data_IF_879609918952
#
_entry.id   IF_879609918952
#
_cell.length_a   1.000
_cell.length_b   1.000
_cell.length_c   1.000
_cell.angle_alpha   90.00
_cell.angle_beta   90.00
_cell.angle_gamma   90.00
#
_symmetry.space_group_name_H-M   'P 1'
#
loop_
_entity.id
_entity.type
_entity.pdbx_description
1 polymer ?
#
# COMPACT_ATOMS: atom_id res chain seq x y z
N UNK A 1 2.56 0.84 -17.34
CA UNK A 1 2.03 1.36 -15.96
C UNK A 1 2.85 0.97 -14.93
N UNK A 2 4.09 1.45 -14.48
CA UNK A 2 5.72 0.86 -13.38
C UNK A 2 5.03 0.79 -12.29
N UNK A 3 4.79 0.12 -11.58
CA UNK A 3 4.44 -0.25 -9.86
C UNK A 3 5.43 -0.55 -9.08
N UNK A 4 5.64 0.00 -7.90
CA UNK A 4 6.71 -0.53 -6.77
C UNK A 4 6.06 -1.12 -6.06
N UNK A 5 6.28 -2.34 -5.68
CA UNK A 5 5.60 -2.81 -4.69
C UNK A 5 6.29 -2.96 -3.39
N UNK A 6 5.41 -1.89 -2.66
CA UNK A 6 6.18 -1.25 -1.30
C UNK A 6 5.85 -2.02 -0.34
N UNK A 7 6.46 -2.43 0.91
CA UNK A 7 7.57 -1.69 1.28
C UNK A 7 8.99 -2.29 0.68
N UNK A 8 9.06 -3.40 0.36
CA UNK A 8 9.84 -4.30 -0.06
C UNK A 8 10.96 -3.94 -1.32
N UNK A 9 9.97 -3.43 -2.24
CA UNK A 9 10.80 -2.78 -3.19
C UNK A 9 10.75 -1.65 -3.02
N UNK A 10 11.91 -0.55 -3.77
CA UNK A 10 12.29 0.93 -3.53
C UNK A 10 13.23 1.21 -4.76
N UNK A 11 12.64 2.10 -5.21
CA UNK A 11 13.51 2.52 -6.57
C UNK A 11 15.03 2.73 -5.80
N UNK A 12 15.97 2.24 -6.12
CA UNK A 12 17.39 2.60 -6.59
C UNK A 12 18.05 3.91 -7.49
N UNK A 13 17.53 3.69 -8.62
CA UNK A 13 18.05 4.85 -9.66
C UNK A 13 17.01 4.82 -11.23
N UNK A 14 17.42 6.04 -11.36
CA UNK A 14 16.20 6.35 -12.75
C UNK A 14 17.61 6.66 -13.73
N UNK A 15 17.48 6.00 -14.96
CA UNK A 15 18.22 6.00 -16.36
C UNK A 15 17.03 6.79 -16.99
N UNK A 16 17.76 7.90 -17.49
CA UNK A 16 17.38 8.55 -19.22
C UNK A 16 17.87 9.38 -20.16
N UNK A 17 17.80 9.84 -20.71
CA UNK A 17 18.76 10.87 -21.96
C UNK A 17 17.23 11.85 -22.11
N UNK A 18 18.20 12.88 -22.61
CA UNK A 18 17.73 13.77 -23.07
C UNK A 18 17.90 14.37 -24.96
N UNK A 19 17.40 14.96 -25.90
CA UNK A 19 18.08 15.02 -27.09
C UNK A 19 18.70 16.09 -27.26
N UNK A 20 18.74 16.42 -28.37
CA UNK A 20 19.90 17.55 -28.59
C UNK A 20 19.00 18.73 -28.52
N UNK A 21 17.58 19.12 -27.99
CA UNK A 21 17.26 20.47 -27.47
C UNK A 21 17.34 19.96 -26.19
N UNK A 22 17.94 19.34 -25.34
CA UNK A 22 17.95 19.08 -23.71
C UNK A 22 16.50 18.71 -23.45
N UNK A 23 15.30 18.21 -23.94
CA UNK A 23 14.21 17.48 -23.65
C UNK A 23 14.40 16.28 -22.98
N UNK A 24 14.15 15.94 -21.82
CA UNK A 24 13.95 14.26 -21.83
C UNK A 24 13.11 13.34 -22.55
N UNK A 25 13.48 12.37 -23.33
CA UNK A 25 12.98 11.66 -24.03
C UNK A 25 12.68 10.27 -23.69
N UNK A 26 13.87 9.76 -23.06
CA UNK A 26 13.66 8.86 -22.79
C UNK A 26 13.59 8.48 -21.31
N UNK A 27 13.14 7.37 -20.53
CA UNK A 27 13.17 7.18 -18.77
C UNK A 27 13.44 5.96 -18.71
N UNK A 28 14.08 5.09 -17.68
CA UNK A 28 14.19 3.85 -16.92
C UNK A 28 14.44 3.98 -15.89
N UNK A 29 13.31 2.92 -14.66
CA UNK A 29 13.16 3.10 -13.37
C UNK A 29 14.04 1.57 -13.27
N UNK A 30 14.81 1.49 -12.19
CA UNK A 30 15.49 0.44 -11.69
C UNK A 30 15.45 0.46 -10.59
N UNK A 31 14.61 -0.80 -9.41
CA UNK A 31 14.86 -0.67 -8.08
C UNK A 31 15.23 -2.21 -8.01
N UNK A 32 15.26 -2.65 -6.38
CA UNK A 32 16.33 -3.63 -6.19
C UNK A 32 15.45 -5.05 -6.35
N UNK A 33 14.11 -5.06 -7.19
CA UNK A 33 13.80 -6.16 -7.88
C UNK A 33 13.60 -6.14 -9.39
N UNK A 34 13.62 -5.51 -9.81
CA UNK A 34 13.58 -5.28 -11.37
C UNK A 34 13.88 -4.13 -12.23
N UNK A 35 14.15 -4.04 -13.42
CA UNK A 35 14.50 -2.74 -14.13
C UNK A 35 13.10 -2.68 -15.07
N UNK A 36 12.55 -1.43 -15.42
CA UNK A 36 11.20 -1.49 -16.25
C UNK A 36 11.76 -1.29 -17.64
N UNK A 37 10.89 -1.39 -18.32
CA UNK A 37 11.21 -0.99 -20.28
C UNK A 37 11.44 0.90 -20.26
N UNK A 38 12.12 1.23 -21.33
CA UNK A 38 12.39 2.65 -21.64
C UNK A 38 10.61 2.98 -21.59
N UNK A 39 10.47 4.25 -20.90
CA UNK A 39 9.21 5.22 -21.01
C UNK A 39 9.79 6.20 -22.08
N UNK A 40 9.37 6.34 -23.29
CA UNK A 40 10.05 7.06 -24.58
C UNK A 40 10.79 6.49 -25.40
N UNK A 41 11.69 7.06 -25.38
CA UNK A 41 13.16 6.35 -26.64
C UNK A 41 13.44 5.42 -25.83
N UNK A 42 14.52 4.30 -26.21
CA UNK A 42 15.65 4.18 -25.41
C UNK A 42 16.35 4.69 -26.49
N UNK A 43 17.54 5.31 -25.94
CA UNK A 43 19.15 5.70 -26.64
C UNK A 43 19.99 4.47 -27.41
N UNK A 44 20.11 4.97 -28.35
CA UNK A 44 21.46 3.98 -29.21
C UNK A 44 22.29 3.93 -29.34
N UNK A 45 23.60 3.82 -29.91
CA UNK A 45 24.69 4.11 -30.48
C UNK A 45 24.98 5.30 -31.40
N UNK A 46 25.01 6.10 -31.50
CA UNK A 46 24.81 7.03 -32.62
C UNK A 46 24.21 8.38 -32.26
N UNK A 47 23.15 8.32 -31.54
CA UNK A 47 22.13 9.42 -30.87
C UNK A 47 22.80 10.30 -30.32
N UNK A 48 22.82 11.60 -30.58
CA UNK A 48 22.74 12.79 -30.04
C UNK A 48 21.91 13.28 -28.89
N UNK A 49 22.94 13.38 -27.58
CA UNK A 49 22.31 14.31 -26.46
C UNK A 49 22.78 13.73 -25.56
N UNK A 50 22.17 13.91 -23.58
CA UNK A 50 23.21 13.82 -23.01
C UNK A 50 22.16 12.99 -21.99
N UNK A 51 22.79 11.75 -21.27
CA UNK A 51 22.61 10.98 -20.74
C UNK A 51 22.31 11.38 -19.13
N UNK A 52 21.30 11.02 -18.40
CA UNK A 52 21.10 11.25 -17.13
C UNK A 52 21.40 10.11 -16.27
N UNK A 53 21.60 9.82 -15.40
CA UNK A 53 21.75 9.21 -14.14
C UNK A 53 21.38 9.72 -12.75
N UNK A 54 20.28 9.27 -12.16
CA UNK A 54 19.88 9.54 -10.71
C UNK A 54 20.50 8.23 -9.84
N UNK A 55 21.24 8.27 -9.32
CA UNK A 55 22.01 7.04 -8.61
C UNK A 55 22.57 7.58 -7.42
N UNK A 56 22.68 7.04 -6.05
CA UNK A 56 23.69 7.09 -5.25
C UNK A 56 24.00 5.76 -4.59
N UNK A 57 24.76 5.54 -4.41
CA UNK A 57 25.20 4.48 -3.70
C UNK A 57 24.82 3.82 -2.39
N UNK A 58 23.97 2.94 -1.56
CA UNK A 58 23.77 3.12 -0.59
C UNK A 58 22.66 3.62 -0.06
N UNK A 59 21.46 4.15 -1.05
CA UNK A 59 20.61 5.20 -1.11
C UNK A 59 19.51 4.62 -2.21
N UNK A 60 17.93 5.20 -1.70
CA UNK A 60 17.05 4.91 -2.72
C UNK A 60 16.48 6.01 -2.69
N UNK A 61 15.85 6.70 -3.92
CA UNK A 61 15.34 7.56 -3.88
C UNK A 61 13.43 7.96 -3.26
N UNK A 62 13.56 8.69 -2.58
CA UNK A 62 12.08 8.95 -1.85
C UNK A 62 11.25 9.84 -2.54
N UNK A 63 11.75 10.59 -3.85
CA UNK A 63 10.75 11.68 -4.45
C UNK A 63 11.94 12.40 -5.81
N UNK A 64 11.02 13.03 -6.39
CA UNK A 64 11.38 13.95 -7.66
C UNK A 64 11.68 15.23 -7.08
N UNK A 65 12.35 16.08 -8.26
CA UNK A 65 11.99 17.46 -8.43
C UNK A 65 12.40 17.29 -9.61
N UNK A 66 12.39 18.51 -10.16
CA UNK A 66 12.37 19.33 -11.96
C UNK A 66 11.33 20.13 -12.37
N UNK A 67 11.42 20.37 -13.54
CA UNK A 67 10.65 21.16 -14.40
C UNK A 67 10.42 20.90 -15.85
N UNK A 68 8.94 21.10 -15.66
CA UNK A 68 8.01 20.35 -17.09
C UNK A 68 7.37 21.83 -17.60
N UNK A 69 7.01 21.37 -18.89
CA UNK A 69 6.17 22.18 -19.74
C UNK A 69 5.54 21.18 -20.49
N UNK A 70 5.02 21.19 -21.46
CA UNK A 70 4.17 20.49 -22.41
C UNK A 70 5.23 19.00 -22.71
N UNK A 71 6.66 19.04 -22.33
CA UNK A 71 7.36 18.16 -21.91
C UNK A 71 8.68 18.12 -21.15
N UNK A 72 9.12 17.31 -20.32
CA UNK A 72 9.96 16.83 -19.29
C UNK A 72 11.40 17.97 -19.54
N UNK A 73 11.41 18.75 -18.93
CA UNK A 73 12.73 19.46 -19.00
C UNK A 73 14.15 19.05 -18.21
N UNK A 74 13.74 18.69 -16.87
CA UNK A 74 14.50 18.56 -15.64
C UNK A 74 14.34 17.36 -15.09
N UNK A 75 14.86 16.54 -14.56
CA UNK A 75 14.80 15.99 -13.39
C UNK A 75 15.83 15.05 -12.56
N UNK A 76 15.33 15.37 -11.03
CA UNK A 76 16.13 15.46 -10.11
C UNK A 76 15.95 14.39 -9.10
N UNK A 77 16.15 13.71 -7.97
CA UNK A 77 15.45 12.90 -7.35
C UNK A 77 16.30 13.25 -5.81
N UNK A 78 15.25 13.11 -4.28
CA UNK A 78 15.61 13.40 -3.44
C UNK A 78 16.02 11.79 -2.77
N UNK A 79 17.48 11.35 -2.06
CA UNK A 79 18.18 10.23 -1.74
C UNK A 79 17.74 9.98 -0.36
N UNK A 80 17.50 8.58 0.44
CA UNK A 80 17.41 8.62 1.62
C UNK A 80 18.56 7.50 1.88
N UNK A 81 19.27 7.19 2.84
CA UNK A 81 20.06 6.41 3.04
C UNK A 81 18.98 5.09 2.90
N UNK A 82 19.47 3.77 2.34
CA UNK A 82 19.25 2.70 2.45
C UNK A 82 19.71 2.25 4.01
N UNK A 83 18.91 2.26 5.11
CA UNK A 83 19.26 2.20 5.81
C UNK A 83 19.26 1.22 5.85
N UNK A 84 20.40 0.01 6.92
CA UNK A 84 19.93 -1.46 7.23
C UNK A 84 19.01 -1.68 8.06
N UNK A 85 17.96 -1.20 7.23
CA UNK A 85 16.93 -1.44 7.58
C UNK A 85 16.73 -3.10 7.34
N UNK A 86 16.66 -4.03 8.57
CA UNK A 86 16.78 -5.49 8.15
C UNK A 86 14.54 -4.82 7.54
N UNK A 87 14.96 -5.15 6.13
CA UNK A 87 13.29 -5.45 6.11
C UNK A 87 13.01 -6.81 6.97
N UNK A 88 12.13 -6.50 7.97
CA UNK A 88 11.67 -7.19 9.30
C UNK A 88 10.94 -7.99 8.14
N UNK A 89 11.32 -9.33 8.02
CA UNK A 89 10.58 -10.06 7.03
C UNK A 89 9.52 -10.31 7.39
N UNK A 90 8.65 -9.34 6.77
CA UNK A 90 6.92 -9.67 7.02
C UNK A 90 6.08 -10.60 5.43
N UNK A 91 5.29 -11.45 6.16
CA UNK A 91 4.45 -12.25 5.41
C UNK A 91 3.17 -11.46 5.28
N UNK A 92 2.83 -11.54 3.93
CA UNK A 92 1.60 -11.26 2.97
C UNK A 92 0.88 -12.80 3.65
N UNK A 93 -0.04 -12.09 4.54
CA UNK A 93 -1.31 -13.47 3.97
C UNK A 93 -2.10 -13.29 3.23
N UNK A 94 -2.56 -14.69 2.86
CA UNK A 94 -4.36 -14.30 1.43
C UNK A 94 -5.30 -13.99 2.41
N UNK A 95 -5.82 -13.00 1.51
CA UNK A 95 -6.98 -11.74 1.84
C UNK A 95 -8.14 -12.89 1.30
N UNK A 96 -8.91 -12.79 2.23
CA UNK A 96 -10.33 -12.98 2.13
C UNK A 96 -11.58 -12.26 2.38
N UNK A 97 -12.67 -13.17 1.72
CA UNK A 97 -13.56 -11.75 0.68
C UNK A 97 -14.10 -12.43 -0.22
N UNK A 98 -14.70 -11.42 -1.04
CA UNK A 98 -15.10 -11.51 -2.55
C UNK A 98 -14.24 -11.30 -3.49
N UNK A 99 -13.59 -11.50 -4.97
CA UNK A 99 -12.83 -11.43 -5.56
C UNK A 99 -13.28 -9.99 -6.82
N UNK A 100 -14.16 -8.76 -6.45
CA UNK A 100 -14.75 -7.98 -7.24
C UNK A 100 -13.52 -6.95 -6.89
N UNK A 101 -13.39 -5.99 -7.73
CA UNK A 101 -13.31 -4.36 -7.19
C UNK A 101 -11.75 -4.55 -7.95
N UNK A 102 -11.18 -2.96 -7.47
CA UNK A 102 -9.62 -2.92 -8.00
C UNK A 102 -8.84 -3.40 -6.97
N UNK A 103 -7.62 -4.12 -7.16
CA UNK A 103 -6.83 -4.02 -5.97
C UNK A 103 -5.78 -2.76 -5.29
N UNK A 104 -6.24 -3.26 -3.88
CA UNK A 104 -5.06 -2.36 -3.59
C UNK A 104 -3.96 -2.74 -2.60
N UNK A 105 -2.60 -2.38 -2.18
CA UNK A 105 -1.79 -2.88 -1.41
C UNK A 105 -0.82 -1.70 -0.50
N UNK A 106 -1.08 -1.28 0.80
CA UNK A 106 -0.84 -0.78 1.42
C UNK A 106 0.52 -0.70 1.84
N UNK A 107 1.45 -1.87 1.48
CA UNK A 107 2.84 -2.66 2.04
C UNK A 107 2.72 -3.02 3.52
N UNK A 108 4.17 -2.75 4.30
CA UNK A 108 3.89 -3.63 5.21
C UNK A 108 5.12 -2.30 6.20
N UNK A 109 4.59 -1.98 6.99
CA UNK A 109 5.10 -0.60 8.27
C UNK A 109 6.01 -1.68 9.70
N UNK A 110 6.09 -0.64 9.97
CA UNK A 110 6.73 -1.14 11.88
C UNK A 110 5.45 -1.23 12.83
N UNK A 111 3.99 -0.73 12.27
CA UNK A 111 3.15 -1.18 13.05
C UNK A 111 1.97 0.05 12.33
N UNK A 112 0.56 -0.59 13.03
CA UNK A 112 -0.54 0.20 13.02
C UNK A 112 -0.89 1.50 14.10
N UNK A 113 -1.23 2.32 13.85
CA UNK A 113 -1.91 3.35 14.74
C UNK A 113 -3.30 3.62 14.89
N UNK A 114 -3.73 3.63 13.41
CA UNK A 114 -5.63 3.92 13.50
C UNK A 114 -5.88 3.32 12.18
N UNK A 115 -7.17 2.78 12.76
CA UNK A 115 -7.98 2.23 11.60
C UNK A 115 -9.43 2.50 11.80
N UNK A 116 -9.84 3.10 10.09
CA UNK A 116 -11.33 4.18 10.31
C UNK A 116 -11.84 3.32 9.16
N UNK A 117 -13.08 2.80 9.70
CA UNK A 117 -13.50 1.84 8.69
C UNK A 117 -15.19 2.47 8.95
N UNK A 118 -15.46 2.78 7.63
CA UNK A 118 -16.90 3.42 7.29
C UNK A 118 -17.70 2.26 6.83
N UNK A 119 -19.07 2.24 6.77
CA UNK A 119 -19.88 1.29 6.53
C UNK A 119 -21.09 1.96 5.79
N UNK A 120 -21.86 1.03 5.44
CA UNK A 120 -22.92 1.65 4.51
C UNK A 120 -24.17 -0.31 4.48
N UNK A 121 -25.56 0.37 4.12
CA UNK A 121 -26.72 -0.62 4.63
C UNK A 121 -25.90 -1.97 4.42
N UNK A 122 -25.29 -2.41 3.38
CA UNK A 122 -24.82 -3.62 3.34
C UNK A 122 -23.21 -4.26 3.52
N UNK A 123 -22.59 -3.33 4.08
CA UNK A 123 -21.80 -4.12 4.86
C UNK A 123 -20.48 -2.97 4.63
N UNK A 124 -18.94 -3.29 5.19
CA UNK A 124 -17.89 -2.24 5.26
C UNK A 124 -17.88 -2.07 3.63
N UNK A 125 -18.20 0.12 3.36
CA UNK A 125 -17.74 0.49 2.41
C UNK A 125 -16.37 0.95 2.43
N UNK A 126 -15.64 1.31 3.39
CA UNK A 126 -14.75 2.22 3.27
C UNK A 126 -13.55 1.70 4.38
N UNK A 127 -12.47 1.49 4.15
CA UNK A 127 -11.49 1.09 5.40
C UNK A 127 -10.12 2.49 4.72
N UNK A 128 -9.55 3.06 5.69
CA UNK A 128 -8.18 3.67 6.10
C UNK A 128 -7.90 3.10 7.10
N UNK A 129 -5.91 3.10 7.03
CA UNK A 129 -5.46 2.79 7.92
C UNK A 129 -3.97 3.74 7.86
N UNK A 130 -4.02 4.14 9.35
CA UNK A 130 -2.35 4.81 9.50
C UNK A 130 -1.98 4.21 10.50
N UNK A 131 -0.26 4.15 9.58
CA UNK A 131 0.87 3.06 10.09
C UNK A 131 1.73 4.17 10.41
N UNK A 132 2.76 3.48 11.38
CA UNK A 132 4.15 3.84 11.96
C UNK A 132 4.95 3.28 11.69
N UNK A 133 6.22 4.24 10.39
CA UNK A 133 7.60 3.83 10.11
C UNK A 133 8.58 4.09 10.94
N UNK A 134 9.24 3.58 11.44
CA UNK A 134 9.88 4.67 12.44
C UNK A 134 9.58 5.33 13.09
N UNK A 135 9.88 6.46 12.85
CA UNK A 135 9.22 8.31 13.89
C UNK A 135 8.56 8.92 13.53
N UNK A 136 8.15 8.44 11.95
CA UNK A 136 6.99 9.20 10.94
C UNK A 136 5.71 8.13 11.40
N UNK A 137 4.67 9.25 10.80
CA UNK A 137 3.54 8.68 10.84
C UNK A 137 2.96 8.45 9.53
N UNK A 138 2.25 7.37 8.78
CA UNK A 138 1.82 6.85 7.37
C UNK A 138 0.81 7.02 7.31
N UNK A 139 0.17 8.11 6.70
CA UNK A 139 -1.50 8.02 6.18
C UNK A 139 -1.62 7.23 4.80
N UNK A 140 -1.96 5.72 5.01
CA UNK A 140 -2.68 5.23 3.76
C UNK A 140 -3.60 5.43 3.27
N UNK A 141 -3.97 4.78 2.16
CA UNK A 141 -4.87 5.42 1.17
C UNK A 141 -6.54 4.62 1.66
N UNK A 142 -7.63 5.91 0.88
CA UNK A 142 -8.91 5.36 1.38
C UNK A 142 -9.05 4.29 0.72
N UNK A 143 -9.61 2.94 1.11
CA UNK A 143 -10.08 1.81 -0.11
C UNK A 143 -12.14 1.63 0.26
N UNK A 144 -12.10 1.78 -1.04
CA UNK A 144 -13.69 1.67 -0.58
C UNK A 144 -14.17 3.02 -0.75
N UNK A 145 -15.41 3.15 -1.03
CA UNK A 145 -16.28 4.52 -0.98
C UNK A 145 -16.93 4.81 0.50
N UNK A 146 -16.65 6.08 1.17
CA UNK A 146 -16.79 6.75 2.40
C UNK A 146 -17.86 7.29 2.44
N UNK A 147 -19.16 6.50 3.43
CA UNK A 147 -20.47 7.27 3.17
C UNK A 147 -20.62 7.81 3.80
N UNK A 148 -21.93 8.98 3.48
CA UNK A 148 -21.85 9.98 4.52
C UNK A 148 -22.42 9.67 6.18
N UNK A 149 -22.47 8.50 6.47
CA UNK A 149 -22.71 8.06 7.78
C UNK A 149 -21.22 8.52 8.72
N UNK A 150 -20.34 8.59 7.93
CA UNK A 150 -18.64 9.15 8.59
C UNK A 150 -18.41 7.99 8.81
N UNK A 151 -17.17 7.59 9.45
CA UNK A 151 -16.76 6.73 9.64
C UNK A 151 -16.24 6.33 11.31
N UNK A 152 -16.13 4.81 11.21
CA UNK A 152 -15.92 4.82 13.07
C UNK A 152 -13.82 4.57 13.08
N UNK A 153 -13.70 5.03 14.43
CA UNK A 153 -11.92 4.87 14.43
C UNK A 153 -11.60 3.58 15.82
N UNK A 154 -10.99 2.83 14.95
CA UNK A 154 -10.13 2.44 16.09
C UNK A 154 -8.60 2.61 16.24
N UNK A 155 -8.39 3.31 17.71
CA UNK A 155 -6.94 3.78 17.74
C UNK A 155 -6.28 3.33 18.70
N UNK A 156 -4.88 2.47 18.34
CA UNK A 156 -4.10 2.06 19.48
C UNK A 156 -3.41 2.62 20.44
N UNK A 157 -2.79 2.37 21.28
CA UNK A 157 -1.89 3.15 22.10
C UNK A 157 -0.78 2.37 22.80
N UNK A 158 -0.24 3.37 23.32
CA UNK A 158 1.45 3.52 23.35
C UNK A 158 1.81 1.67 23.44
N UNK A 159 2.62 0.69 22.82
CA UNK A 159 2.95 -0.52 23.23
C UNK A 159 1.86 -1.39 22.44
N UNK A 160 0.77 -1.44 22.22
CA UNK A 160 -0.47 -1.47 21.09
C UNK A 160 0.13 -2.31 20.33
N UNK A 161 -0.68 -3.41 19.97
CA UNK A 161 -0.23 -3.78 18.57
C UNK A 161 -1.27 -4.98 18.19
N UNK A 162 -1.80 -4.90 16.78
CA UNK A 162 -2.88 -5.95 16.33
C UNK A 162 -2.40 -7.42 16.16
N UNK A 163 -2.87 -8.25 16.34
CA UNK A 163 -3.01 -9.94 16.64
C UNK A 163 -3.30 -10.82 15.85
N UNK A 164 -4.55 -10.22 15.80
CA UNK A 164 -5.29 -10.53 14.34
C UNK A 164 -6.62 -9.88 14.06
N UNK A 165 -7.10 -9.76 12.71
CA UNK A 165 -8.37 -9.59 12.20
C UNK A 165 -9.06 -10.29 11.80
N UNK A 166 -10.39 -10.48 12.76
CA UNK A 166 -11.63 -10.96 12.11
C UNK A 166 -12.20 -10.36 10.97
N UNK A 167 -12.59 -11.53 10.28
CA UNK A 167 -13.23 -10.58 8.77
C UNK A 167 -14.49 -11.61 8.40
N UNK A 168 -15.96 -11.04 8.67
CA UNK A 168 -16.96 -11.23 7.97
C UNK A 168 -17.17 -10.78 6.72
N UNK A 169 -17.70 -11.64 6.00
CA UNK A 169 -17.93 -11.36 4.77
C UNK A 169 -19.33 -12.30 4.43
N UNK A 170 -19.84 -11.84 3.19
CA UNK A 170 -21.07 -12.68 2.78
C UNK A 170 -21.16 -11.69 1.53
N UNK A 171 -22.15 -12.89 0.72
CA UNK A 171 -23.01 -12.77 -0.50
C UNK A 171 -24.11 -11.44 -0.58
N UNK A 172 -24.15 -10.52 -0.68
CA UNK A 172 -24.90 -9.28 -0.76
C UNK A 172 -26.07 -8.96 -2.23
N UNK A 173 -26.98 -8.66 -2.09
CA UNK A 173 -27.99 -8.43 -2.81
C UNK A 173 -27.88 -6.86 -3.42
N UNK A 174 -26.62 -6.39 -3.89
CA UNK A 174 -26.10 -5.05 -4.27
C UNK A 174 -26.57 -4.88 -5.89
N UNK A 175 -26.82 -4.09 -6.42
CA UNK A 175 -27.11 -3.48 -8.18
C UNK A 175 -27.93 -4.33 -8.86
N UNK A 176 -28.56 -5.27 -7.91
CA UNK A 176 -29.46 -6.17 -9.29
C UNK A 176 -28.84 -7.81 -9.73
N UNK A 177 -27.77 -7.91 -8.89
CA UNK A 177 -26.94 -9.04 -8.37
C UNK A 177 -26.22 -9.81 -7.22
N UNK A 178 -25.91 -10.65 -6.97
CA UNK A 178 -24.76 -11.20 -5.46
C UNK A 178 -23.70 -10.60 -5.90
N UNK A 179 -23.49 -9.74 -5.07
CA UNK A 179 -21.51 -9.91 -4.63
C UNK A 179 -21.12 -9.50 -3.26
N UNK A 180 -19.89 -10.45 -3.27
CA UNK A 180 -19.63 -11.13 -1.87
C UNK A 180 -18.57 -9.84 -1.62
N UNK A 181 -19.19 -9.22 -0.20
CA UNK A 181 -18.41 -8.46 0.25
C UNK A 181 -18.00 -8.54 1.68
N UNK A 182 -17.05 -7.93 2.26
CA UNK A 182 -16.52 -7.91 3.63
C UNK A 182 -17.62 -7.11 4.67
N UNK A 183 -18.25 -7.94 5.55
CA UNK A 183 -19.54 -7.35 6.47
C UNK A 183 -19.17 -6.88 7.54
N UNK A 184 -18.44 -7.05 7.88
CA UNK A 184 -17.94 -7.13 9.52
C UNK A 184 -16.23 -6.91 9.73
N UNK A 185 -15.58 -5.88 10.32
CA UNK A 185 -14.17 -6.25 10.57
C UNK A 185 -13.88 -6.17 12.12
N UNK A 186 -13.41 -6.84 12.66
CA UNK A 186 -13.00 -6.82 14.42
C UNK A 186 -11.75 -7.25 14.57
N UNK A 187 -11.20 -6.38 15.20
CA UNK A 187 -9.33 -6.11 15.91
C UNK A 187 -9.58 -6.64 17.06
N UNK A 188 -7.89 -7.33 17.23
CA UNK A 188 -7.53 -8.11 18.52
C UNK A 188 -6.24 -7.48 18.40
N UNK A 189 -5.67 -6.77 19.27
CA UNK A 189 -5.09 -6.45 20.43
C UNK A 189 -4.36 -7.37 21.06
N UNK A 190 -2.96 -7.04 21.42
CA UNK A 190 -2.17 -7.85 22.55
C UNK A 190 -3.02 -7.29 24.03
N UNK A 191 -3.63 -6.13 23.61
CA UNK A 191 -4.32 -5.32 25.05
C UNK A 191 -5.72 -5.47 25.03
N UNK A 192 -6.63 -5.45 24.31
CA UNK A 192 -8.27 -5.86 24.07
C UNK A 192 -8.64 -6.26 22.58
N UNK A 193 -9.83 -6.29 22.38
CA UNK A 193 -10.91 -6.61 21.72
C UNK A 193 -11.26 -5.48 20.91
N UNK A 194 -11.98 -4.88 19.91
CA UNK A 194 -12.16 -4.38 19.40
C UNK A 194 -13.99 -4.65 19.70
N UNK A 195 -15.25 -3.87 19.37
CA UNK A 195 -16.22 -3.76 18.89
C UNK A 195 -15.92 -4.43 17.27
N UNK A 196 -17.24 -5.06 16.83
CA UNK A 196 -17.42 -5.46 15.12
C UNK A 196 -17.71 -4.14 14.91
N UNK A 197 -16.80 -3.58 13.36
CA UNK A 197 -17.49 -2.38 12.65
C UNK A 197 -18.05 -3.11 11.59
N UNK A 198 -19.46 -3.14 11.51
CA UNK A 198 -19.76 -3.46 10.45
C UNK A 198 -21.13 -4.66 11.25
N UNK A 199 -21.73 -5.12 9.95
CA UNK A 199 -22.47 -6.16 10.72
C UNK A 199 -22.01 -7.69 10.61
N UNK A 200 -22.50 -8.24 11.88
CA UNK A 200 -21.72 -9.47 11.74
C UNK A 200 -22.31 -10.59 11.06
N UNK A 201 -22.21 -10.90 9.86
CA UNK A 201 -23.15 -12.21 9.54
C UNK A 201 -22.45 -12.86 8.32
N UNK A 202 -22.71 -13.86 7.79
CA UNK A 202 -22.14 -14.19 6.46
C UNK A 202 -20.93 -15.58 7.24
N UNK A 203 -19.73 -15.88 6.43
CA UNK A 203 -18.86 -16.80 7.03
C UNK A 203 -17.77 -15.46 7.57
N UNK A 204 -16.90 -15.98 8.75
CA UNK A 204 -15.95 -15.57 9.65
C UNK A 204 -14.80 -16.26 9.10
N UNK A 205 -13.45 -15.94 9.13
CA UNK A 205 -12.06 -16.02 9.05
C UNK A 205 -11.25 -15.03 9.83
N UNK A 206 -10.47 -15.62 10.61
CA UNK A 206 -9.58 -15.07 11.47
C UNK A 206 -8.16 -14.99 10.86
N UNK A 207 -7.45 -13.88 10.39
CA UNK A 207 -6.18 -13.51 10.02
C UNK A 207 -5.03 -13.34 11.48
N UNK A 208 -4.46 -14.32 11.24
CA UNK A 208 -3.82 -14.25 12.17
C UNK A 208 -2.30 -14.93 11.84
N UNK A 209 -0.94 -14.96 12.30
CA UNK A 209 0.09 -15.67 12.58
C UNK A 209 0.78 -15.97 13.97
N UNK A 210 0.74 -16.45 14.61
CA UNK A 210 1.63 -17.31 15.79
C UNK A 210 3.12 -16.41 16.29
N UNK A 211 3.20 -15.35 17.28
CA UNK A 211 4.17 -15.01 17.19
C UNK A 211 4.02 -13.67 16.71
N UNK A 212 3.57 -12.91 16.16
CA UNK A 212 3.49 -12.01 15.01
C UNK A 212 2.35 -10.63 15.18
N UNK A 213 2.61 -9.74 14.67
CA UNK A 213 1.51 -8.23 14.64
C UNK A 213 1.22 -7.92 13.22
N UNK A 214 0.21 -8.04 13.46
CA UNK A 214 0.00 -6.74 11.61
C UNK A 214 0.02 -5.63 11.53
N UNK A 215 1.42 -5.90 10.61
CA UNK A 215 1.87 -4.18 9.96
C UNK A 215 1.36 -3.43 8.92
N UNK A 216 0.55 -4.32 7.68
CA UNK A 216 0.02 -3.54 7.20
C UNK A 216 -1.58 -4.54 6.11
N UNK A 217 -2.07 -3.79 5.14
CA UNK A 217 -3.06 -4.18 4.74
C UNK A 217 -2.75 -4.19 3.04
N UNK A 218 -3.92 -5.10 2.98
CA UNK A 218 -3.86 -5.30 0.99
C UNK A 218 -5.40 -5.69 1.25
N UNK A 219 -5.77 -5.51 -0.37
CA UNK A 219 -7.53 -6.04 -0.70
C UNK A 219 -7.91 -5.78 -2.02
N UNK A 220 -9.13 -5.72 -2.02
CA UNK A 220 -9.56 -5.47 -3.00
C UNK A 220 -11.16 -4.46 -2.50
N UNK A 221 -11.43 -3.69 -3.36
CA UNK A 221 -12.29 -2.53 -3.38
C UNK A 221 -13.04 -1.79 -3.99
N UNK A 222 -14.29 -1.70 -4.26
CA UNK A 222 -14.66 -0.68 -5.56
C UNK A 222 -16.00 0.49 -4.59
N UNK A 223 -17.17 0.73 -4.81
CA UNK A 223 -17.87 1.24 -3.54
C UNK A 223 -18.48 0.12 -2.42
N UNK A 224 -17.69 -1.11 -2.37
CA UNK A 224 -17.53 -1.94 -1.34
C UNK A 224 -16.17 -2.21 -0.95
N UNK A 225 -15.49 -2.74 0.18
CA UNK A 225 -14.24 -3.45 0.58
C UNK A 225 -14.59 -5.30 0.09
N UNK A 226 -14.38 -5.79 -0.76
CA UNK A 226 -14.77 -6.87 -1.38
C UNK A 226 -13.60 -7.98 -0.43
N UNK A 227 -12.28 -7.40 -0.60
CA UNK A 227 -11.46 -8.61 0.35
C UNK A 227 -10.68 -8.12 1.41
N UNK A 228 -10.23 -8.48 2.18
CA UNK A 228 -8.83 -7.67 2.95
C UNK A 228 -8.03 -9.12 3.32
N UNK A 229 -6.79 -8.16 3.18
CA UNK A 229 -5.89 -9.34 3.50
C UNK A 229 -5.01 -8.75 4.49
N UNK A 230 -3.81 -9.16 4.91
CA UNK A 230 -2.78 -8.63 6.49
C UNK A 230 -1.37 -8.95 5.55
N UNK A 231 -0.34 -7.72 6.58
CA UNK A 231 1.33 -8.06 6.56
C UNK A 231 1.07 -8.44 7.90
N UNK A 232 1.96 -9.28 8.23
CA UNK A 232 2.21 -9.49 9.55
C UNK A 232 3.61 -9.90 9.83
N UNK A 233 4.46 -9.47 11.26
CA UNK A 233 5.69 -9.77 11.66
C UNK A 233 6.17 -9.57 12.51
N UNK A 234 7.24 -10.78 12.92
CA UNK A 234 7.70 -10.85 14.26
C UNK A 234 7.15 -10.21 15.69
N UNK A 235 6.93 -10.34 16.66
CA UNK A 235 6.96 -9.30 17.55
C UNK A 235 8.42 -9.41 18.29
N UNK A 236 8.83 -8.46 18.61
CA UNK A 236 10.62 -7.93 18.29
C UNK A 236 9.91 -7.56 20.26
N UNK A 237 10.48 -8.63 20.94
CA UNK A 237 10.51 -8.60 22.55
C UNK A 237 11.70 -7.41 22.90
#
# INVERSE_FOLDING_TARGET
MFEISHPNEYLLSVKGWSDSSNKIVGIQFTTNTKTSDYYGFEKYPGDEGTDILLEVKDKKIVGFHGFADTQLNSLGAYFAPIASTPLKPSKKLQAVGGDEGASWDDGAFDGVKKIQVGQNNDGVSFVAVEYQNGSQKVVGGGHGKQSPLGVETFELTDGEYITSVGVYYDKIHAEGRGVTVVTSLKFKTNKQISQPFGMTGGEYVELKEEGNKIVGFHGKASNWVHQIGVYVAPVTK
#
